data_IF_692596883314
#
_entry.id   IF_692596883314
#
_cell.length_a   1.000
_cell.length_b   1.000
_cell.length_c   1.000
_cell.angle_alpha   90.00
_cell.angle_beta   90.00
_cell.angle_gamma   90.00
#
_symmetry.space_group_name_H-M   'P 1'
#
loop_
_entity.id
_entity.type
_entity.pdbx_description
1 polymer ?
#
# COMPACT_ATOMS: atom_id res chain seq x y z
N UNK A 1 -18.45 2.81 -17.33
CA UNK A 1 -17.02 3.41 -16.94
C UNK A 1 -16.20 2.42 -15.81
N UNK A 2 -15.38 1.52 -16.50
CA UNK A 2 -14.77 0.62 -15.62
C UNK A 2 -13.99 0.65 -14.94
N UNK A 3 -13.74 0.86 -13.09
CA UNK A 3 -12.86 1.07 -12.44
C UNK A 3 -12.00 0.07 -12.09
N UNK A 4 -11.31 0.59 -12.90
CA UNK A 4 -9.55 -0.31 -12.38
C UNK A 4 -10.00 -0.63 -10.70
N UNK A 5 -10.14 -1.06 -10.36
CA UNK A 5 -9.69 -1.48 -8.50
C UNK A 5 -9.51 -3.05 -8.38
N UNK A 6 -8.95 -3.26 -7.44
CA UNK A 6 -8.92 -4.44 -7.12
C UNK A 6 -9.00 -4.72 -5.31
N UNK A 7 -10.09 -5.55 -5.29
CA UNK A 7 -9.98 -5.92 -3.34
C UNK A 7 -8.74 -6.61 -2.98
N UNK A 8 -8.21 -6.08 -2.09
CA UNK A 8 -7.23 -6.68 -1.78
C UNK A 8 -7.76 -7.02 0.21
N UNK A 9 -7.34 -8.06 0.61
CA UNK A 9 -7.41 -8.23 2.65
C UNK A 9 -5.83 -8.62 2.50
N UNK A 10 -5.87 -7.90 3.39
CA UNK A 10 -4.14 -7.97 4.11
C UNK A 10 -3.71 -8.20 5.39
N UNK A 11 -3.43 -9.37 5.99
CA UNK A 11 -3.29 -9.10 6.91
C UNK A 11 -2.26 -8.14 8.26
N UNK A 12 -2.62 -8.05 9.39
CA UNK A 12 -1.42 -7.32 10.02
C UNK A 12 -0.17 -7.93 10.08
N UNK A 13 0.64 -7.02 9.71
CA UNK A 13 2.14 -7.46 10.24
C UNK A 13 2.66 -7.55 11.32
N UNK A 14 2.73 -9.08 12.19
CA UNK A 14 3.47 -9.25 13.49
C UNK A 14 4.76 -8.43 13.86
N UNK A 15 5.03 -7.45 14.62
CA UNK A 15 5.86 -7.05 15.18
C UNK A 15 6.89 -6.63 16.49
N UNK A 16 7.36 -7.24 16.67
CA UNK A 16 7.38 -7.45 17.95
C UNK A 16 8.65 -6.55 19.01
N UNK A 17 8.89 -5.03 18.25
CA UNK A 17 10.56 -4.55 18.72
C UNK A 17 9.21 -3.20 19.43
N UNK A 18 8.17 -2.84 19.23
CA UNK A 18 7.88 -1.59 19.96
C UNK A 18 6.34 -1.82 19.21
N UNK A 19 5.39 -0.93 20.31
CA UNK A 19 3.74 -1.03 19.69
C UNK A 19 4.21 -0.10 18.00
N UNK A 20 3.37 -0.61 17.41
CA UNK A 20 3.23 -0.63 16.08
C UNK A 20 2.15 1.08 16.40
N UNK A 21 2.66 2.26 15.53
CA UNK A 21 2.06 3.17 15.49
C UNK A 21 1.14 3.52 13.57
N UNK A 22 1.42 3.03 12.98
CA UNK A 22 0.90 2.89 11.55
C UNK A 22 0.73 1.86 11.00
N UNK A 23 -0.05 1.79 9.85
CA UNK A 23 0.46 0.57 8.39
C UNK A 23 -0.05 1.76 7.37
N UNK A 24 0.47 1.54 6.37
CA UNK A 24 0.72 2.06 5.37
C UNK A 24 0.45 0.99 4.02
N UNK A 25 -0.36 1.27 3.14
CA UNK A 25 -0.68 0.41 2.29
C UNK A 25 0.40 0.64 0.89
N UNK A 26 1.05 -0.25 1.02
CA UNK A 26 1.99 0.19 -0.85
C UNK A 26 1.36 -0.39 -2.00
N UNK A 27 1.46 -0.35 -2.82
CA UNK A 27 1.00 -0.49 -4.55
C UNK A 27 2.28 -0.14 -5.19
N UNK A 28 3.03 -1.35 -5.54
CA UNK A 28 4.12 -1.55 -6.36
C UNK A 28 3.50 -1.88 -7.73
N UNK A 29 4.27 -0.85 -8.49
CA UNK A 29 4.18 -1.04 -10.11
C UNK A 29 5.29 -1.73 -10.34
N UNK A 30 4.91 -3.17 -11.01
CA UNK A 30 6.04 -3.90 -11.98
C UNK A 30 6.95 -4.84 -10.51
N UNK A 31 7.61 -5.85 -10.90
CA UNK A 31 8.57 -6.58 -10.08
C UNK A 31 9.82 -5.96 -9.35
N UNK A 32 9.51 -4.33 -9.71
CA UNK A 32 10.54 -3.54 -8.97
C UNK A 32 10.99 -4.14 -7.32
N UNK A 33 12.25 -4.83 -6.94
CA UNK A 33 12.67 -4.69 -5.19
C UNK A 33 12.16 -3.57 -4.44
N UNK A 34 11.26 -3.36 -3.71
CA UNK A 34 11.33 -2.45 -2.49
C UNK A 34 12.05 -2.81 -1.64
N UNK A 35 13.32 -1.84 -1.68
CA UNK A 35 14.82 -1.58 -1.20
C UNK A 35 14.22 -0.81 -0.29
N UNK A 36 15.23 -0.86 0.95
CA UNK A 36 14.95 -0.38 1.88
C UNK A 36 16.34 0.61 1.88
N UNK A 37 15.81 2.20 2.61
CA UNK A 37 14.68 2.49 3.11
C UNK A 37 13.45 2.98 2.20
N UNK A 38 12.78 2.60 2.97
CA UNK A 38 10.86 2.76 2.17
C UNK A 38 10.58 4.41 2.28
N UNK A 39 10.10 4.75 0.81
CA UNK A 39 9.72 5.95 0.76
C UNK A 39 8.37 6.16 0.85
N UNK A 40 7.82 6.43 2.13
CA UNK A 40 6.35 6.47 2.26
C UNK A 40 5.45 7.81 1.42
N UNK A 41 5.71 7.85 -0.16
CA UNK A 41 5.12 9.14 -0.57
C UNK A 41 4.06 8.17 -1.36
N UNK A 42 3.28 9.87 -1.57
CA UNK A 42 1.70 9.81 -2.38
C UNK A 42 2.01 9.55 -3.65
N UNK A 43 1.17 9.02 -4.64
CA UNK A 43 0.51 8.69 -5.96
C UNK A 43 1.19 9.68 -6.57
N UNK A 44 1.37 10.65 -6.74
CA UNK A 44 1.65 12.16 -7.35
C UNK A 44 3.05 12.46 -7.01
N UNK A 45 3.67 12.42 -5.77
CA UNK A 45 5.31 12.33 -5.57
C UNK A 45 5.97 11.53 -6.06
N UNK A 46 5.00 9.85 -5.79
CA UNK A 46 6.09 8.99 -6.86
C UNK A 46 6.16 8.97 -8.26
N UNK A 47 4.95 9.52 -8.55
CA UNK A 47 5.15 9.48 -10.06
C UNK A 47 6.36 10.67 -10.91
N UNK A 48 5.78 11.77 -9.78
CA UNK A 48 7.06 12.71 -10.34
C UNK A 48 8.71 12.45 -10.14
N UNK A 49 8.95 11.49 -8.68
CA UNK A 49 10.37 10.83 -8.65
C UNK A 49 10.52 9.32 -9.24
N UNK A 50 9.83 9.21 -10.59
CA UNK A 50 9.70 8.24 -11.13
C UNK A 50 9.71 6.57 -9.55
N UNK A 51 9.53 6.44 -9.09
CA UNK A 51 9.58 5.42 -7.66
C UNK A 51 8.32 4.60 -7.99
N UNK A 52 8.76 3.38 -8.25
CA UNK A 52 8.72 1.90 -8.90
C UNK A 52 7.37 1.78 -7.65
N UNK A 53 6.67 2.45 -6.81
CA UNK A 53 5.57 2.39 -5.99
C UNK A 53 5.03 3.41 -5.07
N UNK A 54 3.87 3.36 -4.34
CA UNK A 54 3.17 4.30 -3.88
C UNK A 54 2.69 3.86 -2.58
N UNK A 55 2.13 4.50 -1.54
CA UNK A 55 0.86 4.52 -0.45
C UNK A 55 -0.20 4.55 -1.42
N UNK A 56 -1.34 3.84 -1.01
CA UNK A 56 -2.44 4.37 -1.26
C UNK A 56 -3.83 4.73 -0.24
N UNK A 57 -3.16 4.26 1.04
CA UNK A 57 -3.55 4.37 2.51
C UNK A 57 -2.79 4.44 3.93
N UNK A 58 -3.04 5.14 4.71
CA UNK A 58 -2.78 4.85 5.90
C UNK A 58 -3.84 4.76 7.00
N UNK A 59 -3.22 3.73 7.54
CA UNK A 59 -4.26 3.16 9.10
C UNK A 59 -3.69 3.44 10.07
N UNK A 60 -4.55 3.40 11.25
CA UNK A 60 -3.99 3.39 12.50
C UNK A 60 -4.25 1.56 13.09
N UNK A 61 -3.42 0.88 13.89
CA UNK A 61 -3.24 -0.09 14.01
C UNK A 61 -4.83 -1.13 14.46
N UNK A 62 -5.70 -0.05 15.04
CA UNK A 62 -6.90 -0.25 15.69
C UNK A 62 -7.81 -0.63 14.17
N UNK A 63 -7.51 0.23 13.38
CA UNK A 63 -8.48 0.11 11.94
C UNK A 63 -7.85 -1.21 11.10
N UNK A 64 -7.05 -1.89 11.55
CA UNK A 64 -6.71 -2.55 10.26
C UNK A 64 -6.59 -4.40 11.53
N UNK A 65 -6.56 -3.88 12.64
CA UNK A 65 -6.82 -5.41 13.42
C UNK A 65 -5.96 -6.53 13.27
N UNK A 66 -7.07 -7.41 13.01
CA UNK A 66 -6.32 -8.62 12.65
C UNK A 66 -5.80 -8.21 10.75
N UNK A 67 -7.12 -7.99 10.45
CA UNK A 67 -6.65 -8.06 8.74
C UNK A 67 -7.90 -7.23 8.26
N UNK A 68 -7.68 -6.38 6.90
CA UNK A 68 -8.21 -5.05 7.02
C UNK A 68 -8.76 -6.06 5.74
N UNK A 69 -9.91 -5.32 4.77
CA UNK A 69 -9.76 -5.37 3.48
C UNK A 69 -10.00 -4.17 3.17
N UNK A 70 -9.87 -3.55 1.92
CA UNK A 70 -9.17 -2.41 1.08
C UNK A 70 -9.57 -2.57 0.01
N UNK A 71 -9.93 -1.55 -1.12
CA UNK A 71 -10.70 -1.84 -2.47
C UNK A 71 -9.35 -0.53 -3.01
N UNK A 72 -8.01 -1.22 -3.54
CA UNK A 72 -7.23 -0.41 -4.34
C UNK A 72 -7.79 0.52 -5.36
N UNK A 73 -7.90 1.01 -5.50
CA UNK A 73 -8.18 2.20 -6.81
C UNK A 73 -9.46 3.10 -7.15
N UNK A 74 -10.33 2.78 -5.76
CA UNK A 74 -11.62 3.13 -5.72
C UNK A 74 -11.49 4.73 -6.00
N UNK A 75 -10.07 5.75 -6.67
CA UNK A 75 -10.46 7.00 -6.72
C UNK A 75 -10.40 8.47 -5.32
N UNK A 76 -10.48 7.66 -3.91
CA UNK A 76 -10.99 8.21 -2.57
C UNK A 76 -9.13 8.57 -2.29
N UNK A 77 -9.36 9.42 -0.79
CA UNK A 77 -8.05 9.78 0.02
C UNK A 77 -8.43 9.48 1.34
N UNK A 78 -7.53 8.45 2.01
CA UNK A 78 -7.59 7.84 2.80
C UNK A 78 -6.44 7.34 3.69
N UNK A 79 -6.43 7.92 4.76
CA UNK A 79 -5.59 8.48 5.91
C UNK A 79 -4.19 9.88 5.54
N UNK A 80 -5.15 10.72 4.74
CA UNK A 80 -4.09 11.55 3.73
C UNK A 80 -2.88 10.87 2.64
N UNK A 81 -3.60 10.09 2.03
CA UNK A 81 -3.07 9.67 0.80
C UNK A 81 -3.80 9.31 -0.38
N UNK A 82 -3.54 9.36 -1.55
CA UNK A 82 -4.46 9.13 -2.66
C UNK A 82 -4.63 7.60 -2.91
N UNK A 83 -5.60 7.27 -3.48
CA UNK A 83 -5.91 5.84 -3.77
C UNK A 83 -6.55 5.78 -5.07
N UNK A 84 -5.63 6.57 -5.73
CA UNK A 84 -6.12 6.97 -8.05
C UNK A 84 -6.60 5.85 -8.16
N UNK A 85 -7.27 5.78 -9.20
CA UNK A 85 -7.46 3.92 -10.14
C UNK A 85 -6.34 3.21 -10.50
N UNK A 86 -6.45 2.46 -10.65
CA UNK A 86 -5.48 1.88 -11.49
C UNK A 86 -5.22 1.57 -12.79
N UNK A 87 -4.07 1.41 -13.43
CA UNK A 87 -3.70 1.27 -14.77
C UNK A 87 -4.32 0.00 -15.28
N UNK A 88 -5.60 0.03 -16.72
CA UNK A 88 -5.66 -1.38 -16.80
C UNK A 88 -4.67 -2.48 -17.89
N UNK A 89 -4.91 -3.14 -17.33
CA UNK A 89 -4.03 -5.16 -17.79
C UNK A 89 -2.16 -4.76 -16.98
N UNK A 90 -2.19 -3.47 -16.33
CA UNK A 90 -1.14 -3.56 -15.47
C UNK A 90 -0.80 -4.74 -14.08
N UNK A 91 0.46 -5.18 -13.93
CA UNK A 91 0.59 -6.25 -12.91
C UNK A 91 0.98 -5.31 -11.40
N UNK A 92 0.10 -5.22 -10.38
CA UNK A 92 0.11 -4.66 -9.34
C UNK A 92 0.74 -5.60 -8.13
N UNK A 93 1.85 -5.70 -7.22
CA UNK A 93 1.51 -6.36 -5.70
C UNK A 93 1.06 -5.47 -4.60
N UNK A 94 0.87 -5.44 -3.72
CA UNK A 94 0.05 -5.00 -2.41
C UNK A 94 0.53 -5.81 -0.87
N UNK A 95 0.64 -4.58 -0.25
CA UNK A 95 1.17 -5.01 1.19
C UNK A 95 1.19 -4.19 2.06
N UNK A 96 1.01 -3.98 3.32
CA UNK A 96 1.46 -3.11 4.68
C UNK A 96 2.92 -3.08 4.32
N UNK A 97 3.02 -1.78 4.70
CA UNK A 97 4.81 -1.63 5.74
C UNK A 97 4.36 -1.17 6.95
N UNK A 98 4.16 -2.04 7.85
CA UNK A 98 4.03 -1.67 9.23
C UNK A 98 5.10 -0.67 9.78
N UNK A 99 4.95 0.51 10.51
CA UNK A 99 5.91 1.32 10.99
C UNK A 99 5.70 1.64 13.24
N UNK A 100 6.68 1.15 13.21
CA UNK A 100 6.99 1.52 14.68
C UNK A 100 7.78 2.29 15.09
N UNK A 101 7.36 3.14 15.73
CA UNK A 101 8.33 4.31 15.78
C UNK A 101 8.08 4.13 17.44
N UNK A 102 9.67 3.99 17.81
CA UNK A 102 10.25 3.67 19.43
C UNK A 102 11.35 4.47 19.37
N UNK A 103 11.10 5.33 20.13
CA UNK A 103 12.50 6.55 20.87
C UNK A 103 12.75 7.22 19.48
N UNK A 104 12.30 7.34 18.85
CA UNK A 104 12.13 7.96 18.20
C UNK A 104 13.25 7.97 16.70
N UNK A 105 13.01 6.40 16.42
CA UNK A 105 13.52 5.39 15.59
C UNK A 105 12.05 4.81 14.45
N UNK A 106 12.13 5.02 13.41
CA UNK A 106 11.06 4.35 12.68
C UNK A 106 11.68 3.26 12.11
N UNK A 107 11.23 1.97 12.55
CA UNK A 107 11.65 0.63 11.72
C UNK A 107 10.34 0.15 11.08
N UNK A 108 10.30 -0.21 9.55
CA UNK A 108 9.72 -0.57 9.04
C UNK A 108 10.03 -2.31 8.62
N UNK A 109 8.54 -2.95 8.62
CA UNK A 109 8.36 -3.64 8.15
C UNK A 109 7.22 -3.95 7.40
N UNK A 110 7.75 -5.23 6.25
CA UNK A 110 6.64 -5.25 4.56
C UNK A 110 6.06 -6.62 4.53
N UNK A 111 4.91 -6.98 4.26
CA UNK A 111 4.98 -8.16 3.29
C UNK A 111 4.02 -7.79 2.10
N UNK A 112 4.20 -8.23 1.01
CA UNK A 112 3.42 -8.23 -0.21
C UNK A 112 2.92 -9.04 -0.45
N UNK A 113 1.91 -8.82 -1.35
CA UNK A 113 1.37 -10.32 -2.35
C UNK A 113 2.15 -10.39 -3.44
N UNK A 114 1.59 -12.08 -3.92
CA UNK A 114 2.05 -11.96 -5.46
C UNK A 114 1.36 -10.87 -6.48
N UNK A 115 1.66 -10.67 -7.47
CA UNK A 115 1.61 -9.67 -8.56
C UNK A 115 -0.02 -10.08 -9.11
N UNK A 116 -0.93 -9.06 -8.52
CA UNK A 116 -2.32 -9.54 -9.60
C UNK A 116 -2.73 -8.17 -10.15
N UNK A 117 -3.21 -8.98 -11.57
CA UNK A 117 -3.05 -8.16 -12.44
C UNK A 117 -5.04 -7.21 -12.27
N UNK A 118 -4.90 -5.74 -12.10
CA UNK A 118 -6.06 -4.82 -11.74
C UNK A 118 -7.05 -5.27 -13.39
N UNK A 119 -8.25 -5.58 -13.00
CA UNK A 119 -9.41 -6.25 -13.85
C UNK A 119 -10.29 -4.96 -14.43
N UNK A 120 -9.34 -4.82 -16.04
CA UNK A 120 -10.06 -4.03 -16.26
C UNK A 120 -11.13 -4.93 -16.66
N UNK A 121 -12.26 -4.92 -16.73
CA UNK A 121 -13.69 -5.51 -17.12
C UNK A 121 -13.81 -4.93 -18.45
N UNK A 122 -13.09 -5.33 -19.83
CA UNK A 122 -13.13 -5.10 -21.12
C UNK A 122 -14.38 -5.98 -21.71
N UNK A 123 -15.29 -5.44 -21.84
CA UNK A 123 -16.55 -5.58 -23.14
C UNK A 123 -17.77 -5.52 -22.86
#
# INVERSE_FOLDING_TARGET
MDRNTVNVSLTAVEFQEGPLTAYYLLVVKKAHEVVAPIRLLNFSSAEDTGLGYYVAARFTPDEVGSRLRFVVGAGDVVGGFENPPLEAGAPYSFGFVAESNFLGDAIYGYRLTTPVIGKGCGL
#
